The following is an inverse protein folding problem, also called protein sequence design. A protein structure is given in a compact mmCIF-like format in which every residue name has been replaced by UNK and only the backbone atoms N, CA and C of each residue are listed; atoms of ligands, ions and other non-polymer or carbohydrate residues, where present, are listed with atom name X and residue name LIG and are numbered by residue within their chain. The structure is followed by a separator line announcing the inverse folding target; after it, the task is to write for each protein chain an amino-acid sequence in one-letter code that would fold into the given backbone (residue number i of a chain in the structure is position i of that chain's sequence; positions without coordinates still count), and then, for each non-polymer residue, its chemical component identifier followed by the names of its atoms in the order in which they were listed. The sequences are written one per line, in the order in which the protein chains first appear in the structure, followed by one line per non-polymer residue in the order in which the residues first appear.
data_IF_296475258296
#
_entry.id   IF_296475258296
#
_cell.length_a   1.000
_cell.length_b   1.000
_cell.length_c   1.000
_cell.angle_alpha   90.00
_cell.angle_beta   90.00
_cell.angle_gamma   90.00
#
_symmetry.space_group_name_H-M   'P 1'
#
loop_
_entity.id
_entity.type
_entity.pdbx_description
1 polymer ?
#
# COMPACT_ATOMS: atom_id res chain seq x y z
N UNK A 1 1.94 22.77 32.10
CA UNK A 1 0.95 22.78 30.92
C UNK A 1 1.41 21.54 29.90
N UNK A 2 2.23 20.31 30.07
CA UNK A 2 2.58 19.45 29.22
C UNK A 2 2.51 18.06 29.61
N UNK A 3 1.87 17.98 30.60
CA UNK A 3 1.86 16.15 31.02
C UNK A 3 0.83 15.11 30.66
N UNK A 4 -0.08 15.87 29.87
CA UNK A 4 -1.44 15.21 29.26
C UNK A 4 -1.06 14.67 27.92
N UNK A 5 -0.05 15.45 27.45
CA UNK A 5 -0.17 14.60 25.82
C UNK A 5 0.95 13.79 25.63
N UNK A 6 1.19 13.36 26.68
CA UNK A 6 1.84 11.61 26.87
C UNK A 6 0.86 10.83 27.63
N UNK A 7 0.86 10.39 26.45
CA UNK A 7 -0.52 8.96 27.29
C UNK A 7 0.23 8.17 28.17
N UNK A 8 -0.18 8.53 29.22
CA UNK A 8 0.72 7.59 30.41
C UNK A 8 0.64 5.73 30.30
N UNK A 9 -0.47 5.18 29.30
CA UNK A 9 -0.11 4.15 28.96
C UNK A 9 0.64 3.61 28.17
N UNK A 10 1.26 4.61 26.95
CA UNK A 10 2.00 4.52 25.93
C UNK A 10 3.47 4.35 26.24
N UNK A 11 3.96 3.82 27.56
CA UNK A 11 5.08 3.36 27.68
C UNK A 11 5.75 2.45 27.42
N UNK A 12 6.68 1.65 27.48
CA UNK A 12 6.92 0.06 27.06
C UNK A 12 6.99 -0.31 28.44
N UNK A 13 6.91 0.18 29.05
CA UNK A 13 6.79 -0.64 30.73
C UNK A 13 5.47 -0.79 30.99
N UNK A 14 3.89 0.47 30.44
CA UNK A 14 3.03 -0.16 30.71
C UNK A 14 1.93 -1.10 29.62
N UNK A 15 2.51 -0.79 28.89
CA UNK A 15 2.66 -1.67 27.68
C UNK A 15 3.16 -3.56 28.21
N UNK A 16 4.03 -3.77 28.87
CA UNK A 16 4.16 -4.83 29.44
C UNK A 16 3.68 -5.57 30.31
N UNK A 17 2.95 -4.82 30.91
CA UNK A 17 2.11 -5.89 31.89
C UNK A 17 0.78 -6.18 31.86
N UNK A 18 0.38 -5.69 30.42
CA UNK A 18 -1.42 -5.90 30.28
C UNK A 18 -0.64 -7.27 29.23
N UNK A 19 0.28 -7.50 28.81
CA UNK A 19 1.15 -8.10 27.33
C UNK A 19 1.59 -9.47 28.18
N UNK A 20 2.13 -9.36 29.72
CA UNK A 20 2.30 -10.29 30.28
C UNK A 20 1.31 -11.05 30.69
N UNK A 21 0.35 -10.38 31.71
CA UNK A 21 -1.11 -10.86 31.95
C UNK A 21 -1.75 -11.75 31.03
N UNK A 22 -1.89 -11.07 29.33
CA UNK A 22 -2.33 -12.11 28.44
C UNK A 22 -1.69 -13.22 28.17
N UNK A 23 -0.24 -13.39 28.28
CA UNK A 23 0.49 -13.97 28.19
C UNK A 23 0.12 -15.97 28.47
N UNK A 24 0.01 -15.04 30.07
CA UNK A 24 -0.48 -16.22 31.42
C UNK A 24 -1.50 -16.50 31.05
N UNK A 25 -2.84 -15.78 31.02
CA UNK A 25 -4.41 -16.63 30.64
C UNK A 25 -4.13 -16.96 30.11
N UNK A 26 -3.75 -17.56 28.56
CA UNK A 26 -3.78 -18.30 27.44
C UNK A 26 -2.16 -19.17 26.75
N UNK A 27 -1.56 -18.84 28.07
CA UNK A 27 -0.71 -19.78 27.92
C UNK A 27 -1.03 -21.40 27.65
N UNK A 28 -2.01 -21.94 27.82
CA UNK A 28 -2.66 -23.67 27.74
C UNK A 28 -3.55 -22.96 26.43
N UNK A 29 -4.22 -21.90 26.25
CA UNK A 29 -5.46 -22.12 25.14
C UNK A 29 -5.18 -21.07 23.64
N UNK A 30 -3.87 -21.26 23.29
CA UNK A 30 -3.19 -20.32 22.32
C UNK A 30 -3.67 -19.81 21.18
N UNK A 31 -5.08 -21.26 20.53
CA UNK A 31 -5.06 -20.97 19.29
C UNK A 31 -6.78 -20.34 19.84
N UNK A 32 -7.39 -20.38 20.91
CA UNK A 32 -8.43 -19.20 21.00
C UNK A 32 -8.04 -17.91 21.60
N UNK A 33 -6.93 -17.73 21.93
CA UNK A 33 -6.41 -16.36 21.58
C UNK A 33 -6.35 -15.83 20.28
N UNK A 34 -5.80 -16.01 19.26
CA UNK A 34 -5.94 -16.09 18.05
C UNK A 34 -7.38 -16.37 17.47
N UNK A 35 -8.32 -16.67 17.36
CA UNK A 35 -9.85 -16.47 17.08
C UNK A 35 -10.82 -15.39 17.88
N UNK A 36 -10.29 -14.88 19.54
CA UNK A 36 -10.65 -14.08 20.00
C UNK A 36 -9.73 -12.38 19.38
N UNK A 37 -9.04 -12.89 19.21
CA UNK A 37 -8.11 -11.39 18.40
C UNK A 37 -8.35 -11.27 17.05
N UNK A 38 -9.22 -12.43 16.10
CA UNK A 38 -9.70 -11.93 15.15
C UNK A 38 -10.96 -11.54 15.04
N UNK A 39 -11.93 -12.13 16.20
CA UNK A 39 -13.04 -11.96 16.83
C UNK A 39 -13.61 -9.98 16.83
N UNK A 40 -11.86 -9.38 17.53
CA UNK A 40 -11.98 -7.99 18.09
C UNK A 40 -11.30 -7.36 17.49
N UNK A 41 -10.39 -7.51 16.54
CA UNK A 41 -10.19 -6.80 15.33
C UNK A 41 -10.30 -6.96 13.92
N UNK A 42 -10.40 -8.34 13.67
CA UNK A 42 -10.96 -8.37 12.35
C UNK A 42 -11.97 -8.66 12.12
N UNK A 43 -13.39 -8.41 12.70
CA UNK A 43 -14.87 -8.90 12.34
C UNK A 43 -14.74 -9.39 11.26
N UNK A 44 -15.09 -10.39 10.93
CA UNK A 44 -15.72 -11.13 9.85
C UNK A 44 -16.64 -10.38 9.43
N UNK A 45 -16.72 -9.04 8.92
CA UNK A 45 -17.85 -8.58 7.70
C UNK A 45 -18.45 -9.62 6.57
N UNK A 46 -19.57 -9.89 6.86
CA UNK A 46 -19.73 -10.26 5.75
C UNK A 46 -19.31 -9.58 4.24
N UNK A 47 -19.15 -10.52 2.97
CA UNK A 47 -18.24 -9.66 1.53
C UNK A 47 -19.45 -8.52 1.32
N UNK A 48 -19.16 -7.26 1.89
CA UNK A 48 -20.02 -6.24 1.30
C UNK A 48 -19.87 -6.14 0.00
N UNK A 49 -21.12 -6.57 -0.75
CA UNK A 49 -21.60 -6.22 -2.21
C UNK A 49 -21.76 -4.81 -2.48
N UNK A 50 -20.33 -3.94 -2.75
CA UNK A 50 -20.11 -2.80 -3.52
C UNK A 50 -21.64 -2.55 -4.56
N UNK A 51 -22.18 -1.54 -4.00
CA UNK A 51 -22.65 -1.14 -5.15
C UNK A 51 -22.04 -0.44 -6.45
N UNK A 52 -22.45 -1.09 -7.69
CA UNK A 52 -21.83 -0.69 -9.30
C UNK A 52 -22.04 0.42 -9.25
N UNK A 53 -20.70 1.39 -9.64
CA UNK A 53 -20.78 2.27 -9.72
C UNK A 53 -21.93 3.04 -10.55
N UNK A 54 -22.70 4.03 -9.90
CA UNK A 54 -23.30 4.67 -10.53
C UNK A 54 -23.37 6.34 -10.99
N UNK A 55 -22.06 6.78 -11.16
CA UNK A 55 -21.65 7.63 -11.23
C UNK A 55 -21.83 8.07 -12.86
N UNK A 56 -21.30 9.61 -13.32
CA UNK A 56 -20.70 9.15 -15.03
C UNK A 56 -19.45 8.59 -15.52
N UNK A 57 -19.27 8.47 -16.49
CA UNK A 57 -18.23 7.72 -16.81
C UNK A 57 -17.62 8.97 -17.12
N UNK A 58 -15.83 8.78 -17.04
CA UNK A 58 -14.64 9.92 -16.85
C UNK A 58 -13.77 9.53 -17.64
N UNK A 59 -14.17 9.89 -19.22
CA UNK A 59 -13.52 9.53 -20.35
C UNK A 59 -12.19 9.49 -20.29
N UNK A 60 -11.91 11.04 -19.61
CA UNK A 60 -10.19 11.67 -19.85
C UNK A 60 -9.30 10.50 -18.90
N UNK A 61 -9.97 10.02 -16.90
CA UNK A 61 -9.27 8.74 -16.43
C UNK A 61 -9.45 7.53 -16.98
N UNK A 62 -10.44 7.09 -18.08
CA UNK A 62 -10.52 5.59 -18.59
C UNK A 62 -9.76 5.76 -19.85
N UNK A 63 -9.17 6.44 -20.47
CA UNK A 63 -8.18 6.85 -21.41
C UNK A 63 -7.01 6.06 -21.13
N UNK A 64 -6.26 5.46 -22.16
CA UNK A 64 -4.58 4.97 -22.04
C UNK A 64 -4.17 6.64 -22.00
N UNK A 65 -2.76 6.28 -21.06
CA UNK A 65 -1.58 7.13 -20.77
C UNK A 65 -0.86 7.39 -22.39
N UNK A 66 -0.39 8.39 -22.97
CA UNK A 66 0.43 8.71 -23.99
C UNK A 66 1.61 8.83 -23.46
N UNK A 67 2.69 7.91 -24.61
CA UNK A 67 4.00 8.41 -24.30
C UNK A 67 4.62 9.82 -24.14
N UNK A 68 4.18 10.75 -24.38
CA UNK A 68 4.42 12.16 -23.53
C UNK A 68 4.24 12.40 -22.32
N UNK A 69 3.40 11.71 -21.54
CA UNK A 69 3.02 12.11 -20.71
C UNK A 69 3.84 11.22 -19.62
N UNK A 70 4.12 10.07 -19.85
CA UNK A 70 5.06 8.89 -19.34
C UNK A 70 6.25 9.84 -19.38
N UNK A 71 6.89 10.19 -20.85
CA UNK A 71 8.13 11.00 -20.75
C UNK A 71 8.44 12.37 -19.66
N UNK A 72 6.58 13.44 -19.58
CA UNK A 72 6.67 13.74 -18.52
C UNK A 72 6.99 13.39 -17.24
N UNK A 73 6.71 12.72 -16.43
CA UNK A 73 7.25 11.99 -15.50
C UNK A 73 8.28 11.55 -15.08
N UNK A 74 8.83 10.78 -15.73
CA UNK A 74 10.59 10.34 -16.11
C UNK A 74 10.84 11.18 -15.82
N UNK A 75 10.86 12.62 -16.54
CA UNK A 75 11.75 13.66 -16.47
C UNK A 75 11.59 14.43 -14.68
N UNK A 76 10.60 14.20 -13.94
CA UNK A 76 10.54 14.62 -12.68
C UNK A 76 10.68 13.18 -11.65
N UNK A 77 11.51 12.63 -12.15
CA UNK A 77 12.13 11.22 -11.04
C UNK A 77 13.06 12.31 -10.21
N UNK A 78 13.23 11.54 -9.12
CA UNK A 78 14.39 12.48 -7.99
C UNK A 78 15.33 11.62 -8.31
N UNK A 79 16.32 11.75 -9.23
CA UNK A 79 17.85 10.71 -9.62
C UNK A 79 18.40 10.09 -8.72
N UNK A 80 18.27 11.20 -7.48
CA UNK A 80 19.50 10.88 -6.18
C UNK A 80 18.44 10.36 -5.38
N UNK A 81 17.67 9.87 -5.69
CA UNK A 81 17.03 7.97 -4.69
C UNK A 81 18.04 7.18 -4.90
N UNK A 82 18.13 5.98 -3.83
CA UNK A 82 18.79 4.57 -4.09
C UNK A 82 17.72 4.06 -5.00
N UNK A 83 18.41 2.79 -6.28
CA UNK A 83 17.68 2.14 -6.53
C UNK A 83 16.58 1.10 -5.87
N UNK A 84 15.74 0.32 -6.41
CA UNK A 84 14.66 -0.53 -5.51
C UNK A 84 15.41 -1.95 -5.44
N UNK A 85 14.90 -2.82 -5.11
CA UNK A 85 15.45 -4.38 -5.11
C UNK A 85 15.76 -4.72 -6.86
N UNK A 86 14.81 -3.89 -7.60
CA UNK A 86 15.58 -4.27 -9.02
C UNK A 86 16.41 -4.27 -9.59
N UNK A 87 17.49 -3.16 -8.98
CA UNK A 87 18.91 -2.15 -9.41
C UNK A 87 18.57 -1.24 -10.12
N UNK A 88 17.08 -1.08 -10.73
CA UNK A 88 17.15 -0.20 -11.90
C UNK A 88 16.85 1.44 -11.26
N UNK A 89 17.91 2.22 -11.83
CA UNK A 89 17.77 3.90 -11.14
C UNK A 89 17.36 4.21 -11.70
N UNK A 90 16.86 5.61 -11.16
CA UNK A 90 15.93 6.46 -11.29
C UNK A 90 16.48 7.40 -12.58
N UNK A 91 17.75 7.65 -12.61
CA UNK A 91 19.14 7.96 -13.77
C UNK A 91 18.70 7.12 -15.16
N UNK A 92 19.25 6.16 -14.68
CA UNK A 92 18.43 5.01 -16.28
C UNK A 92 17.29 5.34 -16.76
N UNK A 93 16.43 5.48 -16.08
CA UNK A 93 14.83 5.67 -16.51
C UNK A 93 14.02 6.88 -16.99
N UNK A 94 15.11 7.53 -16.63
CA UNK A 94 15.08 9.29 -16.89
C UNK A 94 15.90 9.22 -18.60
N UNK A 95 16.81 8.75 -18.67
CA UNK A 95 17.68 8.03 -20.21
C UNK A 95 17.02 7.06 -20.82
N UNK A 96 15.97 6.98 -20.98
CA UNK A 96 15.48 5.42 -21.49
C UNK A 96 15.44 6.19 -23.00
N UNK A 97 15.78 5.70 -24.32
CA UNK A 97 15.39 5.70 -25.29
C UNK A 97 14.00 5.89 -26.41
N UNK A 98 13.29 6.56 -27.14
CA UNK A 98 12.44 6.58 -27.58
C UNK A 98 11.29 5.06 -27.57
N UNK A 99 11.95 4.36 -28.11
CA UNK A 99 11.60 2.93 -28.10
C UNK A 99 11.05 2.27 -26.90
N UNK A 100 12.04 2.28 -25.85
CA UNK A 100 12.02 1.94 -24.26
C UNK A 100 10.78 2.45 -23.73
N UNK A 101 10.37 3.56 -24.01
CA UNK A 101 9.56 4.96 -23.77
C UNK A 101 7.85 5.06 -24.19
N UNK A 102 8.15 3.81 -25.56
CA UNK A 102 7.07 3.72 -26.10
C UNK A 102 6.69 2.37 -25.19
N UNK A 103 7.44 1.66 -25.55
CA UNK A 103 7.07 0.03 -24.90
C UNK A 103 6.90 0.39 -23.43
N UNK A 104 7.27 1.37 -22.42
CA UNK A 104 6.89 1.18 -20.80
C UNK A 104 5.64 1.63 -21.00
N UNK A 105 5.00 2.50 -21.66
CA UNK A 105 3.95 3.13 -22.02
C UNK A 105 3.07 2.36 -22.44
N UNK A 106 3.40 1.44 -23.75
CA UNK A 106 1.64 -0.18 -23.71
C UNK A 106 1.78 -1.23 -22.77
N UNK A 107 3.28 -1.08 -21.69
CA UNK A 107 3.10 -2.30 -21.10
C UNK A 107 2.15 -1.66 -19.50
N UNK A 108 2.21 -0.17 -19.25
CA UNK A 108 1.43 0.87 -18.09
C UNK A 108 -0.04 0.58 -18.66
N UNK A 109 -0.72 0.83 -19.93
CA UNK A 109 -1.69 0.64 -20.66
C UNK A 109 -1.85 -0.63 -20.01
N UNK A 110 -1.55 -1.71 -20.65
CA UNK A 110 -1.71 -3.22 -20.37
C UNK A 110 -2.63 -3.61 -18.71
N UNK A 111 -1.37 -2.95 -17.66
CA UNK A 111 -1.30 -3.12 -16.37
C UNK A 111 -2.91 -2.57 -16.02
N UNK A 112 -3.28 -1.21 -16.70
CA UNK A 112 -3.97 -0.86 -15.88
C UNK A 112 -5.30 -1.50 -16.69
N UNK A 113 -5.70 -1.38 -17.96
CA UNK A 113 -6.95 -2.66 -18.03
C UNK A 113 -7.20 -3.43 -17.71
N UNK A 114 -6.41 -4.40 -17.45
CA UNK A 114 -6.57 -5.92 -16.80
C UNK A 114 -6.23 -5.83 -15.35
N UNK A 115 -6.07 -5.00 -14.35
CA UNK A 115 -6.25 -4.98 -13.21
C UNK A 115 -5.20 -5.37 -12.56
N UNK A 116 -4.36 -4.99 -12.27
CA UNK A 116 -2.58 -5.71 -11.87
C UNK A 116 -3.00 -7.25 -11.22
N UNK A 117 -2.49 -7.82 -11.84
CA UNK A 117 -2.84 -9.03 -11.56
C UNK A 117 -1.58 -10.02 -11.37
N UNK A 118 -0.44 -9.63 -10.80
CA UNK A 118 0.34 -9.84 -9.90
C UNK A 118 0.85 -10.18 -8.90
#
# INVERSE_FOLDING_TARGET
LRRFLLDPTNTKTEQRHPIRRFTREYEENREQLMTDLQNIYMPKLAPLQHKNYTGEANPNRDKNFEAVEIRAVLHKLNVKSAPGPDGVSNHALRNLDNYSIEFLTGYINKCWTEGGNT
#
